data_IF_362506632154
#
_entry.id   IF_362506632154
#
_cell.length_a   1.000
_cell.length_b   1.000
_cell.length_c   1.000
_cell.angle_alpha   90.00
_cell.angle_beta   90.00
_cell.angle_gamma   90.00
#
_symmetry.space_group_name_H-M   'P 1'
#
loop_
_entity.id
_entity.type
_entity.pdbx_description
1 polymer ?
#
# COMPACT_ATOMS: atom_id res chain seq x y z
N UNK A 1 -8.73 13.90 -0.68
CA UNK A 1 -9.34 13.41 -0.39
C UNK A 1 -9.71 11.59 -1.30
N UNK A 2 -9.19 10.86 -0.71
CA UNK A 2 -9.62 9.54 -1.48
C UNK A 2 -10.65 8.92 -1.73
N UNK A 3 -10.42 8.18 -2.84
CA UNK A 3 -12.07 7.68 -3.42
C UNK A 3 -11.87 6.39 -3.62
N UNK A 4 -13.19 5.78 -3.40
CA UNK A 4 -12.52 4.33 -3.63
C UNK A 4 -13.89 4.15 -4.73
N UNK A 5 -13.55 3.32 -6.16
CA UNK A 5 -14.43 2.80 -6.96
C UNK A 5 -14.21 0.96 -7.03
N UNK A 6 -15.27 0.49 -6.87
CA UNK A 6 -15.85 -0.90 -6.92
C UNK A 6 -16.04 -1.00 -8.85
N UNK A 7 -15.27 -2.22 -9.66
CA UNK A 7 -15.52 -2.43 -10.97
C UNK A 7 -16.34 -3.43 -11.35
N UNK A 8 -16.63 -4.27 -9.51
CA UNK A 8 -16.93 -5.68 -9.53
C UNK A 8 -15.82 -6.70 -10.18
N UNK A 9 -14.43 -6.06 -9.97
CA UNK A 9 -13.57 -7.38 -10.01
C UNK A 9 -12.24 -6.85 -8.61
N UNK A 10 -12.59 -5.81 -8.52
CA UNK A 10 -11.35 -5.35 -7.66
C UNK A 10 -12.01 -3.97 -7.00
N UNK A 11 -11.43 -3.61 -5.83
CA UNK A 11 -10.95 -2.16 -4.80
C UNK A 11 -10.25 -1.46 -5.32
N UNK A 12 -10.36 -0.23 -6.40
CA UNK A 12 -9.25 0.02 -6.30
C UNK A 12 -9.50 1.88 -5.58
N UNK A 13 -8.28 1.90 -5.05
CA UNK A 13 -7.88 2.62 -3.80
C UNK A 13 -7.09 3.68 -4.34
N UNK A 14 -7.66 5.52 -4.64
CA UNK A 14 -6.50 6.71 -4.84
C UNK A 14 -6.36 6.62 -3.16
N UNK A 15 -4.38 6.84 -3.46
CA UNK A 15 -3.77 7.17 -2.50
C UNK A 15 -4.52 8.57 -2.27
N UNK A 16 -4.90 9.38 -0.87
CA UNK A 16 -5.16 10.82 -0.70
C UNK A 16 -4.08 11.06 0.06
N UNK A 17 -3.66 12.63 0.48
CA UNK A 17 -2.57 13.10 1.55
C UNK A 17 -2.44 12.66 2.99
N UNK A 18 -3.38 12.56 2.74
CA UNK A 18 -4.16 11.63 4.94
C UNK A 18 -4.27 10.13 4.87
N UNK A 19 -3.30 9.56 3.49
CA UNK A 19 -3.10 7.93 3.58
C UNK A 19 -2.05 7.54 4.82
N UNK A 20 -2.16 6.23 5.59
CA UNK A 20 -1.29 6.38 7.02
C UNK A 20 -1.24 4.89 6.56
N UNK A 21 0.11 4.52 6.68
CA UNK A 21 0.57 3.25 6.13
C UNK A 21 0.29 2.66 8.32
N UNK A 22 0.48 1.81 8.76
CA UNK A 22 0.94 1.25 10.54
C UNK A 22 1.16 -0.23 10.42
N UNK A 23 2.12 -1.16 11.22
CA UNK A 23 2.28 -1.96 11.43
C UNK A 23 0.93 -2.21 13.19
N UNK A 24 0.01 -2.89 13.04
CA UNK A 24 -0.60 -3.05 14.27
C UNK A 24 -0.40 -4.26 15.35
N UNK A 25 0.69 -4.51 16.24
CA UNK A 25 1.22 -5.61 17.04
C UNK A 25 -0.50 -6.10 18.24
N UNK A 26 -0.42 -7.40 17.30
CA UNK A 26 -1.92 -7.80 18.18
C UNK A 26 -1.65 -8.79 19.24
N UNK A 27 -0.22 -8.89 19.75
CA UNK A 27 -0.36 -9.96 20.79
C UNK A 27 1.33 -10.14 20.64
N UNK A 28 2.44 -11.37 21.61
CA UNK A 28 3.10 -11.85 21.57
C UNK A 28 3.01 -13.11 21.42
N UNK A 29 1.87 -13.78 21.01
CA UNK A 29 1.90 -15.04 20.80
C UNK A 29 1.17 -15.69 19.07
N UNK A 30 1.94 -16.82 18.78
CA UNK A 30 1.85 -17.01 17.57
C UNK A 30 0.28 -17.27 16.90
N UNK A 31 -0.31 -17.13 17.81
CA UNK A 31 -1.92 -17.08 17.20
C UNK A 31 -2.56 -15.79 17.26
N UNK A 32 -1.78 -14.90 17.05
CA UNK A 32 -2.01 -13.33 17.45
C UNK A 32 -1.08 -12.59 16.37
N UNK A 33 -1.05 -12.62 15.10
CA UNK A 33 0.14 -12.73 14.18
C UNK A 33 -0.65 -10.77 13.94
N UNK A 34 0.80 -9.96 13.68
CA UNK A 34 0.54 -8.74 13.41
C UNK A 34 0.14 -7.80 12.39
N UNK A 35 -0.32 -7.47 12.04
CA UNK A 35 -1.08 -6.74 10.64
C UNK A 35 -0.45 -5.31 10.26
N UNK A 36 -0.42 -5.47 9.27
CA UNK A 36 -0.67 -3.92 7.75
C UNK A 36 -1.91 -3.36 7.76
N UNK A 37 -1.92 -2.04 8.42
CA UNK A 37 -3.08 -1.36 8.32
C UNK A 37 -2.86 -0.20 7.20
N UNK A 38 -3.71 -0.31 6.37
CA UNK A 38 -4.00 0.95 5.14
C UNK A 38 -5.19 1.58 5.57
N UNK A 39 -4.64 2.86 6.59
CA UNK A 39 -5.79 3.87 6.68
C UNK A 39 -6.07 4.87 5.79
N UNK A 40 -7.69 5.51 5.14
CA UNK A 40 -7.55 6.54 4.52
C UNK A 40 -9.24 6.80 4.17
N UNK A 41 -9.47 8.40 4.69
CA UNK A 41 -11.26 8.37 4.23
C UNK A 41 -11.56 7.95 3.26
N UNK A 42 -12.50 7.21 2.68
CA UNK A 42 -13.37 6.35 3.60
C UNK A 42 -13.54 5.00 4.40
N UNK A 43 -12.04 4.17 3.92
CA UNK A 43 -11.79 2.27 4.10
C UNK A 43 -10.39 2.80 4.94
N UNK A 44 -10.64 1.51 5.58
CA UNK A 44 -9.84 0.59 6.14
C UNK A 44 -9.63 -0.71 5.34
N UNK A 45 -8.26 -0.60 4.71
CA UNK A 45 -7.53 -2.28 4.39
C UNK A 45 -6.66 -2.42 5.29
N UNK A 46 -6.97 -3.56 6.21
CA UNK A 46 -6.50 -4.50 6.95
C UNK A 46 -5.72 -6.51 6.10
N UNK A 47 -4.07 -6.06 6.08
CA UNK A 47 -3.32 -7.47 5.46
C UNK A 47 -3.64 -7.72 6.88
N UNK A 48 -3.90 -9.61 7.06
CA UNK A 48 -3.67 -10.15 7.98
C UNK A 48 -2.68 -11.76 7.84
N UNK A 49 -1.56 -12.16 8.15
CA UNK A 49 -0.78 -13.46 7.85
C UNK A 49 -2.37 -14.30 8.36
N UNK A 50 -1.50 -15.39 7.32
CA UNK A 50 -2.69 -16.49 7.51
C UNK A 50 -2.80 -17.36 9.03
N UNK A 51 -4.13 -17.89 9.74
CA UNK A 51 -3.86 -18.20 10.86
C UNK A 51 -3.14 -19.19 11.16
N UNK A 52 -2.19 -20.03 10.02
CA UNK A 52 -1.34 -21.01 10.03
C UNK A 52 0.10 -20.80 9.94
N UNK A 53 0.80 -20.71 10.99
CA UNK A 53 1.89 -20.35 11.09
C UNK A 53 3.49 -20.80 9.53
N UNK A 54 2.67 -21.93 9.19
CA UNK A 54 3.34 -22.85 8.40
C UNK A 54 3.34 -22.53 7.33
N UNK A 55 2.38 -21.23 6.77
CA UNK A 55 2.03 -20.11 5.71
C UNK A 55 2.53 -19.08 5.68
N UNK A 56 3.10 -18.98 6.96
CA UNK A 56 3.97 -17.57 6.91
C UNK A 56 5.08 -17.01 6.25
N UNK A 57 6.15 -17.90 5.91
CA UNK A 57 7.38 -17.31 4.59
C UNK A 57 6.69 -16.87 3.51
N UNK A 58 5.64 -17.49 2.52
CA UNK A 58 4.79 -17.36 1.59
C UNK A 58 4.05 -15.67 1.84
N UNK A 59 3.28 -15.46 3.08
CA UNK A 59 3.06 -14.09 3.53
C UNK A 59 3.84 -12.87 3.43
N UNK A 60 5.28 -13.56 4.25
CA UNK A 60 6.27 -12.72 4.10
C UNK A 60 7.27 -12.19 2.61
N UNK A 61 7.46 -13.54 1.27
CA UNK A 61 7.34 -13.03 0.46
C UNK A 61 6.52 -12.18 -0.83
N UNK A 62 5.11 -12.55 -0.48
CA UNK A 62 3.89 -11.50 -0.70
C UNK A 62 4.04 -9.77 -0.17
N UNK A 63 4.60 -9.94 1.01
CA UNK A 63 4.78 -8.65 1.54
C UNK A 63 6.07 -7.83 1.24
N UNK A 64 6.97 -8.62 0.99
CA UNK A 64 8.57 -8.09 0.36
C UNK A 64 7.81 -7.95 -1.25
N UNK A 65 7.22 -8.35 -2.02
CA UNK A 65 7.12 -8.12 -3.35
C UNK A 65 6.15 -6.45 -2.97
N UNK A 66 4.78 -6.54 -2.57
CA UNK A 66 4.59 -5.48 -1.86
C UNK A 66 5.06 -4.33 -2.25
N UNK A 67 6.00 -4.31 -1.23
CA UNK A 67 6.85 -3.26 -0.88
C UNK A 67 7.89 -2.61 -2.12
N UNK A 68 8.72 -3.82 -2.81
CA UNK A 68 9.24 -3.23 -3.88
C UNK A 68 8.28 -2.59 -5.15
N UNK A 69 7.38 -3.56 -5.20
CA UNK A 69 6.17 -2.82 -6.23
C UNK A 69 5.14 -1.10 -5.96
N UNK A 70 5.81 -1.41 -4.48
CA UNK A 70 5.42 0.19 -4.06
C UNK A 70 6.68 1.22 -4.41
N UNK A 71 7.53 0.56 -4.43
CA UNK A 71 8.96 1.88 -4.70
C UNK A 71 9.19 1.70 -6.12
N UNK A 72 8.87 0.61 -6.80
CA UNK A 72 8.43 1.23 -8.13
C UNK A 72 7.76 2.02 -8.75
N UNK A 73 6.10 2.12 -8.18
CA UNK A 73 5.24 3.05 -8.05
C UNK A 73 5.76 4.01 -8.12
N UNK A 74 6.90 4.70 -6.82
CA UNK A 74 6.78 5.81 -6.11
C UNK A 74 8.45 6.62 -7.26
N UNK A 75 9.12 5.73 -7.67
CA UNK A 75 10.24 6.13 -8.98
C UNK A 75 9.56 6.30 -9.92
N UNK A 76 8.19 5.57 -10.16
CA UNK A 76 7.60 6.40 -11.70
C UNK A 76 6.91 7.53 -11.42
N UNK A 77 6.37 7.72 -10.54
CA UNK A 77 5.64 9.05 -10.05
C UNK A 77 6.75 10.49 -10.06
N UNK A 78 7.59 9.97 -9.29
CA UNK A 78 8.68 10.68 -9.64
C UNK A 78 9.45 11.09 -10.36
N UNK A 79 9.85 10.16 -10.96
CA UNK A 79 10.18 10.48 -12.41
C UNK A 79 9.37 11.45 -13.78
N UNK A 80 8.07 11.04 -13.84
CA UNK A 80 6.82 11.40 -14.09
C UNK A 80 6.70 12.96 -13.89
N UNK A 81 6.63 13.25 -12.49
CA UNK A 81 6.24 14.62 -11.89
C UNK A 81 7.51 15.60 -12.36
N UNK A 82 8.82 14.70 -12.69
CA UNK A 82 10.01 15.89 -12.76
C UNK A 82 9.72 15.89 -14.24
N UNK A 83 9.84 15.33 -15.02
CA UNK A 83 9.38 15.15 -16.59
C UNK A 83 8.65 16.31 -16.76
N UNK A 84 7.29 16.57 -15.90
CA UNK A 84 6.38 17.58 -15.95
C UNK A 84 7.03 19.14 -16.15
N UNK A 85 7.61 19.15 -14.76
CA UNK A 85 8.34 20.42 -14.34
C UNK A 85 9.17 20.86 -14.80
N UNK A 86 9.90 20.14 -15.97
CA UNK A 86 11.06 20.54 -16.99
C UNK A 86 10.28 21.12 -18.39
N UNK A 87 9.03 20.52 -18.67
CA UNK A 87 8.65 21.07 -19.66
C UNK A 87 7.73 21.95 -19.72
N UNK A 88 7.44 22.42 -18.48
CA UNK A 88 6.62 23.71 -18.18
C UNK A 88 7.81 25.05 -18.40
N UNK A 89 8.88 24.53 -17.86
CA UNK A 89 9.98 25.72 -17.92
C UNK A 89 10.36 25.77 -18.99
N UNK A 90 10.52 25.04 -19.65
CA UNK A 90 11.06 25.35 -21.48
C UNK A 90 10.16 25.96 -22.03
N UNK A 91 8.61 26.22 -21.70
CA UNK A 91 7.50 26.65 -22.40
C UNK A 91 7.07 28.26 -21.99
N UNK A 92 8.19 28.48 -21.00
CA UNK A 92 7.62 29.86 -20.29
C UNK A 92 8.57 30.97 -20.97
#
# INVERSE_FOLDING_TARGET
MSTTGWDGFGVTWVVGPHAELTVEETGSEPTNPPMLVLAGAPCVVTVRPPDDPAMWPACVTFLRQLRDGAEDLAALLEARATARLVRDEDAG
#
